data_IF_452157531956
#
_entry.id   IF_452157531956
#
_cell.length_a   1.000
_cell.length_b   1.000
_cell.length_c   1.000
_cell.angle_alpha   90.00
_cell.angle_beta   90.00
_cell.angle_gamma   90.00
#
_symmetry.space_group_name_H-M   'P 1'
#
loop_
_entity.id
_entity.type
_entity.pdbx_description
1 polymer ?
#
# COMPACT_ATOMS: atom_id res chain seq x y z
N UNK A 1 33.04 79.13 15.42
CA UNK A 1 32.25 80.47 13.86
C UNK A 1 33.06 80.32 13.53
N UNK A 2 32.72 80.94 11.84
CA UNK A 2 31.66 81.00 11.01
C UNK A 2 31.34 79.51 10.45
N UNK A 3 30.29 79.19 9.89
CA UNK A 3 29.24 79.73 9.29
C UNK A 3 29.01 80.15 7.73
N UNK A 4 28.20 78.98 6.66
CA UNK A 4 27.04 79.64 6.52
C UNK A 4 26.82 78.78 5.22
N UNK A 5 25.49 77.89 5.68
CA UNK A 5 24.26 77.82 4.60
C UNK A 5 23.38 79.27 3.85
N UNK A 6 22.35 79.44 3.46
CA UNK A 6 21.76 78.61 2.80
C UNK A 6 21.46 78.55 1.15
N UNK A 7 20.13 78.39 0.47
CA UNK A 7 18.69 78.36 0.57
C UNK A 7 17.92 77.33 -0.52
N UNK A 8 16.83 77.39 -0.11
CA UNK A 8 15.71 76.96 -0.92
C UNK A 8 15.50 77.38 -2.03
N UNK A 9 14.56 75.80 -2.74
CA UNK A 9 13.15 76.24 -3.83
C UNK A 9 12.28 75.33 -3.22
N UNK A 10 11.30 75.02 -2.90
CA UNK A 10 10.04 74.25 -3.01
C UNK A 10 9.17 74.93 -4.18
N UNK A 11 8.43 73.65 -4.92
CA UNK A 11 7.38 73.71 -5.39
C UNK A 11 6.51 72.82 -5.75
N UNK A 12 5.32 73.09 -5.12
CA UNK A 12 4.11 72.23 -5.06
C UNK A 12 2.97 72.42 -6.33
N UNK A 13 2.95 71.44 -7.02
CA UNK A 13 1.22 71.80 -7.73
C UNK A 13 0.64 70.16 -7.90
N UNK A 14 -0.35 69.70 -7.41
CA UNK A 14 -1.33 68.86 -8.17
C UNK A 14 -2.51 70.15 -8.38
N UNK A 15 -3.65 69.73 -8.88
CA UNK A 15 -4.36 68.97 -9.54
C UNK A 15 -5.10 68.42 -10.40
N UNK A 16 -5.32 67.66 -11.17
CA UNK A 16 -6.62 67.44 -12.32
C UNK A 16 -7.27 66.47 -12.07
N UNK A 17 -8.45 65.94 -11.76
CA UNK A 17 -9.67 65.68 -11.47
C UNK A 17 -9.72 64.36 -12.67
N UNK A 18 -9.80 63.47 -12.97
CA UNK A 18 -11.12 62.69 -13.77
C UNK A 18 -11.52 61.14 -12.97
N UNK A 19 -12.89 61.41 -12.50
CA UNK A 19 -13.51 60.34 -11.83
C UNK A 19 -14.28 59.64 -12.74
N UNK A 20 -13.69 58.07 -12.72
CA UNK A 20 -14.33 57.00 -13.22
C UNK A 20 -14.63 55.84 -12.53
N UNK A 21 -16.34 56.35 -12.12
CA UNK A 21 -17.06 55.27 -11.06
C UNK A 21 -16.99 53.89 -11.75
N UNK A 22 -16.06 53.36 -10.91
CA UNK A 22 -16.08 51.83 -10.84
C UNK A 22 -17.28 51.18 -9.68
N UNK A 23 -18.52 50.94 -10.50
CA UNK A 23 -19.19 50.43 -9.49
C UNK A 23 -19.09 48.84 -8.54
N UNK A 24 -19.27 48.93 -7.40
CA UNK A 24 -18.95 48.47 -6.28
C UNK A 24 -20.12 47.71 -6.09
N UNK A 25 -19.99 46.06 -7.24
CA UNK A 25 -21.07 44.70 -6.84
C UNK A 25 -20.58 44.45 -5.52
N UNK A 26 -21.73 43.99 -4.95
CA UNK A 26 -21.71 43.41 -3.19
C UNK A 26 -21.03 42.44 -3.86
N UNK A 27 -20.08 41.82 -3.31
CA UNK A 27 -19.66 40.29 -3.48
C UNK A 27 -19.96 39.36 -2.77
N UNK A 28 -21.59 38.40 -3.20
CA UNK A 28 -22.07 37.52 -2.00
C UNK A 28 -21.03 36.71 -1.25
N UNK A 29 -21.40 36.54 -0.30
CA UNK A 29 -20.75 35.69 0.47
C UNK A 29 -20.18 34.30 0.00
N UNK A 30 -18.81 34.36 0.23
CA UNK A 30 -17.94 32.97 -0.30
C UNK A 30 -19.19 31.77 0.56
N UNK A 31 -19.49 31.01 0.01
CA UNK A 31 -20.06 29.70 0.65
C UNK A 31 -19.10 28.87 0.74
N UNK A 32 -19.36 29.21 2.34
CA UNK A 32 -18.54 28.19 3.07
C UNK A 32 -18.16 27.02 2.40
N UNK A 33 -17.12 26.12 2.62
CA UNK A 33 -16.77 24.52 1.92
C UNK A 33 -17.75 23.97 3.62
N UNK A 34 -18.99 23.61 3.16
CA UNK A 34 -19.48 22.52 3.37
C UNK A 34 -18.59 21.07 4.01
N UNK A 35 -18.01 21.45 5.27
CA UNK A 35 -17.24 19.90 5.84
C UNK A 35 -18.15 18.86 4.97
N UNK A 36 -17.60 17.72 3.81
CA UNK A 36 -18.05 16.79 3.73
C UNK A 36 -17.78 15.85 5.04
N UNK A 37 -18.25 15.29 5.97
CA UNK A 37 -19.30 14.29 7.11
C UNK A 37 -18.04 12.69 6.44
N UNK A 38 -17.35 12.30 7.58
CA UNK A 38 -16.72 11.28 6.91
C UNK A 38 -17.66 10.05 7.06
N UNK A 39 -17.97 9.91 5.83
CA UNK A 39 -18.78 8.50 5.55
C UNK A 39 -18.13 7.03 5.69
N UNK A 40 -18.23 6.54 6.77
CA UNK A 40 -18.00 5.32 7.72
C UNK A 40 -17.85 4.54 6.47
N UNK A 41 -16.30 3.89 6.59
CA UNK A 41 -15.76 2.72 6.27
C UNK A 41 -16.44 1.74 5.38
N UNK A 42 -16.87 1.95 3.88
CA UNK A 42 -16.33 0.73 2.86
C UNK A 42 -15.22 0.08 3.25
N UNK A 43 -15.29 -0.74 3.68
CA UNK A 43 -13.27 -1.54 2.83
C UNK A 43 -13.14 -1.23 1.62
N UNK A 44 -12.29 -0.83 0.88
CA UNK A 44 -12.28 -0.55 -0.52
C UNK A 44 -11.92 -2.11 -0.68
N UNK A 45 -12.84 -2.65 -2.03
CA UNK A 45 -12.84 -3.70 -2.54
C UNK A 45 -11.78 -4.96 -2.54
N UNK A 46 -11.57 -5.60 -2.14
CA UNK A 46 -10.32 -6.26 -2.47
C UNK A 46 -9.82 -6.58 -3.85
N UNK A 47 -8.89 -6.55 -4.23
CA UNK A 47 -8.37 -6.74 -5.65
C UNK A 47 -8.51 -8.22 -5.43
N UNK A 48 -9.46 -9.06 -6.10
CA UNK A 48 -9.23 -10.66 -6.43
C UNK A 48 -8.34 -11.04 -6.47
N UNK A 49 -7.28 -11.82 -6.45
CA UNK A 49 -5.90 -12.47 -6.87
C UNK A 49 -5.91 -12.95 -7.93
N UNK A 50 -5.08 -13.72 -8.04
CA UNK A 50 -4.76 -14.90 -9.52
C UNK A 50 -5.88 -15.61 -10.00
N UNK A 51 -7.18 -15.75 -9.10
CA UNK A 51 -8.12 -16.96 -9.55
C UNK A 51 -8.22 -18.16 -9.12
N UNK A 52 -6.89 -18.41 -8.53
CA UNK A 52 -6.31 -19.79 -7.36
C UNK A 52 -7.71 -19.65 -5.96
N UNK A 53 -8.14 -19.14 -5.72
CA UNK A 53 -8.81 -18.89 -4.39
C UNK A 53 -10.08 -18.62 -4.43
N UNK A 54 -10.80 -19.79 -4.61
CA UNK A 54 -12.44 -19.81 -4.68
C UNK A 54 -13.53 -19.19 -3.85
N UNK A 55 -12.29 -19.69 -2.45
CA UNK A 55 -13.19 -19.31 -1.44
C UNK A 55 -12.92 -17.75 -1.02
N UNK A 56 -11.97 -17.17 -1.40
CA UNK A 56 -11.73 -15.64 -1.35
C UNK A 56 -12.96 -15.23 -2.57
N UNK A 57 -12.86 -15.51 -3.40
CA UNK A 57 -13.43 -15.12 -4.69
C UNK A 57 -14.89 -14.82 -4.18
N UNK A 58 -15.94 -16.46 -3.44
CA UNK A 58 -17.06 -16.17 -3.41
C UNK A 58 -17.06 -14.65 -2.37
N UNK A 59 -16.19 -15.13 -1.10
CA UNK A 59 -16.39 -13.98 -0.37
C UNK A 59 -16.51 -12.67 -0.47
N UNK A 60 -15.67 -12.42 -1.71
CA UNK A 60 -15.66 -10.67 -2.14
C UNK A 60 -16.88 -10.84 -3.18
N UNK A 61 -17.21 -11.33 -3.98
CA UNK A 61 -17.85 -11.33 -5.13
C UNK A 61 -19.77 -11.43 -4.65
N UNK A 62 -19.81 -12.54 -3.59
CA UNK A 62 -21.57 -12.91 -3.51
C UNK A 62 -22.05 -11.93 -2.47
N UNK A 63 -22.91 -11.25 -3.52
CA UNK A 63 -23.75 -10.03 -2.96
C UNK A 63 -24.75 -10.17 -1.92
N UNK A 64 -25.15 -11.77 -2.37
CA UNK A 64 -26.81 -11.73 -1.92
C UNK A 64 -26.38 -12.94 -0.57
N UNK A 65 -25.57 -13.28 -0.21
CA UNK A 65 -24.56 -14.19 0.28
C UNK A 65 -25.85 -15.62 0.31
N UNK A 66 -25.53 -16.19 -0.32
CA UNK A 66 -26.20 -17.45 -0.63
C UNK A 66 -25.57 -18.67 -1.38
N UNK A 67 -24.06 -18.28 -0.84
CA UNK A 67 -22.95 -19.22 -1.03
C UNK A 67 -22.75 -19.55 -2.67
N UNK A 68 -23.31 -18.58 -3.71
CA UNK A 68 -22.97 -19.05 -4.74
C UNK A 68 -22.70 -17.69 -5.77
N UNK A 69 -21.86 -17.24 -6.20
CA UNK A 69 -21.85 -15.86 -7.31
C UNK A 69 -22.25 -16.50 -8.74
N UNK A 70 -23.33 -15.22 -9.13
CA UNK A 70 -23.13 -15.56 -10.64
C UNK A 70 -22.79 -14.60 -11.81
N UNK A 71 -22.61 -14.75 -12.64
CA UNK A 71 -22.88 -14.13 -14.06
C UNK A 71 -22.95 -12.51 -13.78
N UNK A 72 -24.25 -12.14 -13.39
CA UNK A 72 -25.17 -11.02 -13.16
C UNK A 72 -24.66 -10.41 -11.69
N UNK A 73 -24.17 -10.97 -11.02
CA UNK A 73 -23.88 -10.26 -9.65
C UNK A 73 -21.94 -10.01 -10.16
N UNK A 74 -21.37 -10.56 -10.68
CA UNK A 74 -20.26 -10.20 -11.06
C UNK A 74 -20.26 -8.90 -12.07
N UNK A 75 -21.20 -8.90 -13.03
CA UNK A 75 -21.27 -8.20 -13.97
C UNK A 75 -22.20 -6.53 -13.41
N UNK A 76 -22.95 -6.57 -12.10
CA UNK A 76 -23.77 -5.51 -11.52
C UNK A 76 -21.96 -4.78 -10.63
N UNK A 77 -21.44 -5.45 -10.08
CA UNK A 77 -20.11 -5.40 -9.43
C UNK A 77 -19.19 -4.28 -9.74
N UNK A 78 -18.92 -5.15 -11.40
CA UNK A 78 -17.77 -4.42 -12.09
C UNK A 78 -18.40 -3.33 -12.78
N UNK A 79 -19.89 -3.05 -13.35
CA UNK A 79 -20.54 -1.84 -13.54
C UNK A 79 -20.20 -0.78 -12.57
N UNK A 80 -20.60 -0.96 -11.29
CA UNK A 80 -20.69 -0.26 -9.85
C UNK A 80 -19.37 0.32 -10.15
N UNK A 81 -18.20 -0.69 -10.08
CA UNK A 81 -16.82 -0.47 -10.31
C UNK A 81 -16.26 0.48 -11.40
N UNK A 82 -17.06 0.40 -12.54
CA UNK A 82 -16.79 1.23 -13.43
C UNK A 82 -17.13 2.88 -13.36
N UNK A 83 -18.34 2.47 -12.94
CA UNK A 83 -18.91 4.36 -12.88
C UNK A 83 -17.94 4.94 -11.62
N UNK A 84 -17.58 4.12 -10.72
CA UNK A 84 -16.83 4.76 -9.67
C UNK A 84 -15.56 5.10 -9.96
N UNK A 85 -14.79 4.71 -10.98
CA UNK A 85 -13.33 4.75 -11.34
C UNK A 85 -13.87 6.12 -12.50
N UNK A 86 -14.70 5.99 -13.49
CA UNK A 86 -15.71 7.00 -14.26
C UNK A 86 -15.20 8.22 -13.56
N UNK A 87 -14.45 9.19 -13.47
CA UNK A 87 -14.34 10.33 -12.22
C UNK A 87 -15.30 11.25 -13.24
N UNK A 88 -15.35 11.72 -14.54
CA UNK A 88 -15.38 12.30 -14.98
C UNK A 88 -16.87 12.24 -15.87
N UNK A 89 -17.40 11.03 -15.62
CA UNK A 89 -18.40 10.37 -16.23
C UNK A 89 -18.40 10.81 -17.60
N UNK A 90 -17.64 10.19 -18.72
CA UNK A 90 -17.70 10.35 -19.78
C UNK A 90 -17.50 8.64 -20.62
N UNK A 91 -18.41 7.63 -19.77
CA UNK A 91 -18.71 6.86 -20.16
C UNK A 91 -17.31 5.56 -20.52
N UNK A 92 -16.48 5.82 -20.33
CA UNK A 92 -15.01 5.05 -20.56
C UNK A 92 -14.05 5.98 -19.33
N UNK A 93 -13.33 4.39 -19.22
CA UNK A 93 -11.76 5.27 -18.26
C UNK A 93 -10.47 5.44 -19.28
N UNK A 94 -10.35 6.43 -18.44
CA UNK A 94 -8.84 6.58 -19.42
C UNK A 94 -7.78 6.24 -18.08
N UNK A 95 -6.51 5.94 -18.73
CA UNK A 95 -5.39 5.33 -17.75
C UNK A 95 -4.62 6.42 -16.48
N UNK A 96 -5.30 7.35 -16.59
CA UNK A 96 -4.75 8.12 -15.40
C UNK A 96 -6.15 8.16 -14.62
N UNK A 97 -7.61 7.85 -15.14
CA UNK A 97 -8.52 7.50 -14.02
C UNK A 97 -8.11 5.57 -13.33
N UNK A 98 -7.96 5.14 -13.87
CA UNK A 98 -7.35 3.59 -13.83
C UNK A 98 -6.38 3.34 -12.85
N UNK A 99 -5.27 4.11 -12.91
CA UNK A 99 -3.59 4.31 -12.47
C UNK A 99 -4.38 4.97 -10.86
N UNK A 100 -4.58 6.60 -11.19
CA UNK A 100 -5.31 6.75 -9.72
C UNK A 100 -6.40 5.81 -8.92
N UNK A 101 -7.01 5.15 -9.75
CA UNK A 101 -7.62 4.55 -8.35
C UNK A 101 -6.85 3.11 -7.96
N UNK A 102 -5.76 2.54 -8.75
CA UNK A 102 -5.20 1.50 -8.51
C UNK A 102 -4.30 2.23 -7.31
N UNK A 103 -3.37 3.15 -7.56
CA UNK A 103 -2.78 3.57 -6.53
C UNK A 103 -3.70 4.26 -5.21
N UNK A 104 -4.64 5.17 -5.47
CA UNK A 104 -5.10 4.93 -3.77
C UNK A 104 -5.88 3.38 -3.26
N UNK A 105 -5.88 2.77 -3.90
CA UNK A 105 -6.27 0.85 -3.30
C UNK A 105 -5.36 0.70 -2.43
N UNK A 106 -4.32 0.83 -3.34
CA UNK A 106 -2.95 0.53 -2.77
C UNK A 106 -2.42 1.37 -1.86
N UNK A 107 -2.39 2.18 -1.51
CA UNK A 107 -2.08 3.11 -0.31
C UNK A 107 -2.92 3.15 0.97
N UNK A 108 -4.17 3.12 0.68
CA UNK A 108 -5.01 2.52 1.59
C UNK A 108 -4.25 1.20 2.21
N UNK A 109 -4.31 0.42 1.34
CA UNK A 109 -3.79 -0.88 1.92
C UNK A 109 -2.58 -0.73 2.44
N UNK A 110 -1.58 -0.35 2.64
CA UNK A 110 -0.40 0.48 3.13
C UNK A 110 -0.45 0.96 4.14
N UNK A 111 -1.22 1.82 4.56
CA UNK A 111 -1.94 2.21 5.54
C UNK A 111 -1.91 2.22 6.91
N UNK A 112 -2.60 0.54 6.64
CA UNK A 112 -2.89 -0.05 7.81
C UNK A 112 -1.74 -0.88 8.34
N UNK A 113 -0.83 -1.31 7.31
CA UNK A 113 0.51 -1.77 7.70
C UNK A 113 1.03 -0.86 8.46
N UNK A 114 1.86 0.66 7.32
CA UNK A 114 2.13 1.81 8.18
C UNK A 114 1.94 1.87 9.69
N UNK A 115 0.83 2.24 10.29
CA UNK A 115 0.09 1.93 11.71
C UNK A 115 0.95 0.98 12.30
N UNK A 116 0.85 -0.33 11.97
CA UNK A 116 1.67 -1.51 12.53
C UNK A 116 2.68 -1.19 13.09
N UNK A 117 3.90 -0.66 11.53
CA UNK A 117 5.06 -0.37 11.49
C UNK A 117 5.28 0.57 12.94
N UNK A 118 4.97 1.37 12.55
CA UNK A 118 4.89 2.57 13.71
C UNK A 118 5.00 2.28 15.01
N UNK A 119 3.68 1.13 15.56
CA UNK A 119 3.21 0.87 16.60
C UNK A 119 4.80 -0.14 17.07
N UNK A 120 4.98 -0.70 15.88
CA UNK A 120 6.13 -1.87 16.54
C UNK A 120 7.38 -1.41 16.53
N UNK A 121 7.87 -0.21 15.77
CA UNK A 121 9.63 0.65 16.06
C UNK A 121 9.17 1.16 17.23
N UNK A 122 7.95 1.84 18.11
CA UNK A 122 8.01 1.92 19.50
C UNK A 122 8.31 1.05 20.43
N UNK A 123 7.52 -0.60 19.83
CA UNK A 123 7.84 -1.21 21.08
C UNK A 123 9.31 -1.98 21.18
N UNK A 124 10.06 -2.02 19.61
CA UNK A 124 11.40 -2.32 19.82
C UNK A 124 12.41 -1.37 20.15
N UNK A 125 12.14 0.28 19.92
CA UNK A 125 12.54 1.23 20.59
C UNK A 125 12.91 1.23 22.41
N UNK A 126 11.73 0.83 23.02
CA UNK A 126 11.22 0.82 24.39
C UNK A 126 12.24 -0.44 24.54
N UNK A 127 12.31 -1.41 23.86
CA UNK A 127 13.13 -2.74 24.25
C UNK A 127 14.33 -2.90 23.93
N UNK A 128 14.86 -1.79 22.81
CA UNK A 128 16.55 -1.49 22.94
C UNK A 128 16.76 -0.65 24.11
N UNK A 129 16.24 0.61 24.22
CA UNK A 129 16.27 1.74 25.73
C UNK A 129 16.34 1.06 27.26
N UNK A 130 15.58 -0.22 26.92
CA UNK A 130 15.53 -0.43 28.64
C UNK A 130 13.98 0.17 29.26
N UNK A 131 13.56 -0.30 30.41
CA UNK A 131 12.16 -0.07 31.09
C UNK A 131 12.91 1.64 31.62
N UNK A 132 11.24 2.50 31.23
CA UNK A 132 11.42 4.16 31.71
C UNK A 132 13.00 4.78 31.21
N UNK A 133 13.22 4.05 30.31
CA UNK A 133 14.81 5.32 29.37
C UNK A 133 13.55 5.81 28.18
N UNK A 134 14.14 6.97 28.03
CA UNK A 134 14.08 8.07 26.83
C UNK A 134 15.20 7.52 25.54
N UNK A 135 15.67 6.87 25.66
CA UNK A 135 16.83 7.15 25.07
C UNK A 135 17.72 5.49 25.15
N UNK A 136 18.63 4.89 23.84
CA UNK A 136 18.98 3.98 23.41
C UNK A 136 20.42 3.94 23.58
N UNK A 137 20.98 3.91 25.00
CA UNK A 137 22.34 4.02 24.90
C UNK A 137 23.46 3.24 24.18
N UNK A 138 24.42 3.73 23.93
CA UNK A 138 25.44 2.86 23.09
C UNK A 138 25.65 1.36 23.77
N UNK A 139 25.97 1.05 24.67
CA UNK A 139 26.06 -0.14 24.96
C UNK A 139 25.08 -0.92 25.49
N UNK A 140 23.87 -0.59 25.18
CA UNK A 140 22.42 -1.26 25.40
C UNK A 140 22.26 -1.77 23.58
N UNK A 141 22.94 -0.98 22.60
CA UNK A 141 22.60 -1.07 21.53
C UNK A 141 23.97 -2.17 21.13
N UNK A 142 24.75 -2.00 21.81
CA UNK A 142 25.92 -3.16 21.35
C UNK A 142 25.88 -4.95 22.26
N UNK A 143 24.75 -4.40 22.94
CA UNK A 143 24.61 -6.12 23.95
C UNK A 143 23.04 -6.25 23.24
N UNK A 144 22.50 -5.96 22.48
CA UNK A 144 21.75 -5.92 22.09
C UNK A 144 21.75 -6.98 20.80
N UNK A 145 22.74 -5.82 19.95
CA UNK A 145 23.43 -6.70 18.86
C UNK A 145 24.05 -7.98 19.14
N UNK A 146 24.89 -8.17 20.29
CA UNK A 146 25.67 -9.53 20.70
C UNK A 146 24.81 -10.57 20.65
N UNK A 147 23.61 -10.23 21.38
CA UNK A 147 22.36 -11.29 21.31
C UNK A 147 21.73 -11.41 19.99
N UNK A 148 21.63 -10.41 18.92
CA UNK A 148 21.47 -11.41 18.07
C UNK A 148 22.19 -11.76 17.15
N UNK A 149 23.34 -12.36 17.42
CA UNK A 149 24.77 -12.41 16.38
C UNK A 149 25.25 -13.27 17.16
N UNK A 150 24.76 -13.82 18.50
CA UNK A 150 25.09 -15.13 19.26
C UNK A 150 23.81 -16.57 18.79
N UNK A 151 22.79 -15.58 18.93
CA UNK A 151 21.69 -16.46 18.32
C UNK A 151 21.74 -16.94 16.92
N UNK A 152 22.00 -16.17 15.92
CA UNK A 152 22.48 -16.55 14.33
C UNK A 152 23.50 -17.69 14.84
N UNK A 153 24.53 -17.18 15.33
CA UNK A 153 25.45 -18.13 15.40
C UNK A 153 25.21 -19.46 16.09
N UNK A 154 24.78 -19.78 16.67
CA UNK A 154 24.12 -20.53 17.54
C UNK A 154 22.70 -21.54 16.36
N UNK A 155 22.56 -20.82 15.55
CA UNK A 155 21.35 -21.20 14.79
C UNK A 155 19.71 -21.18 15.34
N UNK A 156 19.60 -20.28 16.40
CA UNK A 156 18.47 -20.68 17.40
C UNK A 156 17.33 -19.63 16.05
N UNK A 157 17.86 -19.07 15.33
CA UNK A 157 17.06 -18.16 14.83
C UNK A 157 15.91 -19.13 13.56
N UNK A 158 14.98 -18.94 13.26
CA UNK A 158 13.94 -19.27 12.45
C UNK A 158 14.67 -19.13 11.60
N UNK A 159 14.46 -19.98 10.24
CA UNK A 159 14.86 -19.64 8.78
C UNK A 159 14.07 -18.12 7.80
N UNK A 160 12.91 -17.72 8.10
CA UNK A 160 11.81 -17.13 7.93
C UNK A 160 10.92 -16.91 9.21
N UNK A 161 10.56 -15.30 9.11
CA UNK A 161 8.93 -15.17 9.93
C UNK A 161 7.93 -15.09 9.62
N UNK A 162 7.35 -16.24 10.42
CA UNK A 162 5.76 -16.45 9.94
C UNK A 162 5.20 -14.97 9.86
N UNK A 163 4.06 -14.94 8.80
CA UNK A 163 3.47 -13.86 8.94
C UNK A 163 2.39 -13.63 9.92
N UNK A 164 2.47 -13.99 10.85
CA UNK A 164 1.41 -14.05 12.20
C UNK A 164 2.78 -13.64 13.05
N UNK A 165 3.80 -13.93 12.90
CA UNK A 165 4.56 -13.64 14.26
C UNK A 165 5.04 -12.08 14.38
N UNK A 166 5.06 -11.58 13.02
CA UNK A 166 5.73 -9.86 12.46
C UNK A 166 5.34 -9.25 12.95
N UNK A 167 3.64 -9.31 13.94
CA UNK A 167 3.35 -7.99 15.02
C UNK A 167 3.88 -8.55 16.66
N UNK A 168 4.34 -9.75 16.69
CA UNK A 168 4.07 -10.03 18.36
C UNK A 168 5.56 -9.95 18.58
N UNK A 169 5.86 -8.52 18.81
CA UNK A 169 6.50 -8.36 20.50
C UNK A 169 6.73 -9.59 21.65
N UNK A 170 7.45 -9.56 21.85
CA UNK A 170 7.25 -10.55 23.21
C UNK A 170 6.71 -9.47 24.18
N UNK A 171 5.73 -9.17 24.54
CA UNK A 171 5.39 -8.64 26.25
C UNK A 171 4.45 -9.58 26.65
N UNK A 172 5.61 -9.84 27.60
CA UNK A 172 4.67 -10.74 28.78
C UNK A 172 3.88 -9.64 29.65
N UNK A 173 2.71 -9.59 29.13
CA UNK A 173 1.46 -8.72 30.38
C UNK A 173 0.60 -9.18 29.83
N UNK A 174 -0.54 -9.31 30.83
CA UNK A 174 -1.91 -9.61 31.37
C UNK A 174 -2.72 -9.21 30.58
N UNK A 175 -3.63 -10.41 29.74
CA UNK A 175 -4.98 -10.08 28.58
C UNK A 175 -6.12 -10.81 28.63
N UNK A 176 -7.26 -10.10 29.10
CA UNK A 176 -8.20 -10.46 29.04
C UNK A 176 -8.56 -10.87 27.65
N UNK A 177 -9.34 -12.30 27.56
CA UNK A 177 -9.78 -12.69 26.32
C UNK A 177 -10.48 -12.01 25.40
N UNK A 178 -9.91 -12.11 24.18
CA UNK A 178 -10.47 -11.09 22.80
C UNK A 178 -10.62 -12.00 22.30
N UNK A 179 -11.64 -12.22 21.50
CA UNK A 179 -12.63 -13.16 20.42
C UNK A 179 -11.20 -13.90 19.66
N UNK A 180 -10.96 -14.79 18.66
CA UNK A 180 -10.76 -15.57 18.01
C UNK A 180 -11.39 -15.20 16.72
N UNK A 181 -11.47 -13.89 15.68
CA UNK A 181 -11.95 -13.30 14.60
C UNK A 181 -10.41 -14.11 13.86
N UNK A 182 -10.97 -15.59 12.98
CA UNK A 182 -10.37 -16.37 11.88
C UNK A 182 -9.98 -15.23 10.67
N UNK A 183 -9.79 -13.82 10.50
CA UNK A 183 -9.33 -13.54 9.35
C UNK A 183 -8.03 -13.77 9.31
N UNK A 184 -7.47 -14.44 7.73
CA UNK A 184 -6.14 -14.51 7.21
C UNK A 184 -5.80 -13.41 7.06
N UNK A 185 -4.29 -13.17 8.12
CA UNK A 185 -3.94 -11.42 7.74
C UNK A 185 -3.43 -11.56 6.49
N UNK A 186 -3.90 -10.60 5.60
CA UNK A 186 -3.16 -10.49 4.61
C UNK A 186 -1.55 -10.30 4.42
N UNK A 187 -0.74 -10.71 3.69
CA UNK A 187 0.98 -10.59 3.79
C UNK A 187 1.21 -9.17 3.83
N UNK A 188 2.07 -8.54 5.23
CA UNK A 188 2.44 -6.94 4.92
C UNK A 188 2.86 -6.50 3.67
N UNK A 189 2.43 -5.89 3.31
CA UNK A 189 3.12 -5.05 2.07
C UNK A 189 4.76 -4.84 2.16
N UNK A 190 4.79 -4.12 3.27
CA UNK A 190 5.73 -3.58 3.87
C UNK A 190 6.66 -3.99 4.84
N UNK A 191 6.90 -5.64 4.31
CA UNK A 191 7.64 -6.06 5.25
C UNK A 191 8.74 -6.00 5.17
N UNK A 192 9.71 -5.65 5.86
CA UNK A 192 10.83 -5.27 6.22
C UNK A 192 11.76 -6.54 6.71
N UNK A 193 13.15 -6.90 6.64
CA UNK A 193 14.37 -7.76 7.20
C UNK A 193 14.57 -7.39 8.61
N UNK A 194 14.11 -8.32 9.17
CA UNK A 194 14.66 -7.94 10.88
C UNK A 194 15.84 -9.25 10.93
N UNK A 195 16.48 -9.18 12.19
CA UNK A 195 17.68 -9.41 12.54
C UNK A 195 16.64 -11.03 13.46
N UNK A 196 15.70 -11.10 13.27
CA UNK A 196 15.16 -12.11 14.55
C UNK A 196 14.40 -13.48 13.46
N UNK A 197 15.22 -13.62 12.17
CA UNK A 197 15.50 -14.78 11.39
C UNK A 197 16.66 -14.48 10.28
N UNK A 198 16.74 -15.88 10.31
CA UNK A 198 18.04 -16.11 9.54
C UNK A 198 17.75 -15.39 8.12
N UNK A 199 16.94 -15.28 7.66
CA UNK A 199 17.01 -14.95 6.32
C UNK A 199 16.77 -13.68 6.13
N UNK A 200 16.40 -12.82 7.76
CA UNK A 200 16.29 -10.94 7.62
C UNK A 200 18.33 -10.71 7.79
N UNK A 201 18.59 -11.34 8.90
CA UNK A 201 19.79 -11.37 9.19
C UNK A 201 21.38 -11.45 7.81
N UNK A 202 20.88 -12.08 7.34
CA UNK A 202 21.53 -12.15 5.65
C UNK A 202 21.50 -11.13 4.82
N UNK A 203 20.05 -10.90 4.74
CA UNK A 203 19.27 -9.61 4.38
C UNK A 203 19.63 -8.13 4.58
N UNK A 204 20.40 -8.23 5.97
CA UNK A 204 20.94 -7.21 6.34
C UNK A 204 22.36 -6.81 6.31
N UNK A 205 22.88 -7.90 6.78
CA UNK A 205 23.95 -7.69 7.36
C UNK A 205 25.18 -8.33 6.41
N UNK A 206 24.77 -9.37 5.40
CA UNK A 206 25.81 -10.43 4.68
C UNK A 206 26.10 -9.17 3.44
N UNK A 207 27.33 -8.44 3.36
CA UNK A 207 27.64 -6.99 2.52
C UNK A 207 28.25 -8.02 1.09
N UNK A 208 29.55 -8.91 1.26
CA UNK A 208 29.63 -9.18 0.35
C UNK A 208 28.50 -10.58 -1.15
N UNK A 209 27.54 -10.82 0.03
CA UNK A 209 26.65 -11.89 -0.70
C UNK A 209 26.76 -13.16 -0.81
N UNK A 210 27.86 -13.75 0.19
CA UNK A 210 28.57 -14.89 -0.48
C UNK A 210 27.59 -15.94 0.52
N UNK A 211 26.43 -15.81 1.21
CA UNK A 211 25.78 -16.70 1.57
C UNK A 211 26.21 -16.46 3.22
N UNK A 212 27.40 -16.36 3.86
CA UNK A 212 27.60 -16.25 5.13
C UNK A 212 27.94 -15.37 5.99
N UNK A 213 27.71 -15.04 7.08
CA UNK A 213 27.60 -13.64 7.85
C UNK A 213 28.78 -13.74 8.97
N UNK A 214 30.17 -13.10 8.17
CA UNK A 214 30.83 -13.10 9.25
C UNK A 214 30.69 -12.12 10.57
N UNK A 215 31.17 -12.16 11.90
CA UNK A 215 31.83 -11.23 12.49
C UNK A 215 31.64 -9.41 12.53
N UNK A 216 32.81 -9.26 11.49
CA UNK A 216 33.24 -8.18 10.92
C UNK A 216 32.05 -7.42 10.14
N UNK A 217 31.40 -7.83 8.90
CA UNK A 217 30.70 -7.48 8.38
C UNK A 217 29.79 -6.98 9.30
N UNK A 218 28.97 -7.95 10.44
CA UNK A 218 27.70 -7.64 11.28
C UNK A 218 28.01 -6.62 12.00
N UNK A 219 29.62 -5.96 12.51
CA UNK A 219 29.75 -5.34 13.55
C UNK A 219 30.11 -3.97 12.74
N UNK A 220 30.78 -4.18 11.42
CA UNK A 220 30.68 -3.47 10.43
C UNK A 220 28.91 -2.28 10.31
N UNK A 221 28.24 -3.17 9.52
CA UNK A 221 26.60 -2.61 9.24
C UNK A 221 26.25 -2.01 10.71
N UNK A 222 26.27 -2.57 11.63
CA UNK A 222 25.70 -1.95 13.28
C UNK A 222 26.29 -0.74 13.79
N UNK A 223 27.62 -0.62 13.05
CA UNK A 223 28.38 0.51 13.76
C UNK A 223 28.05 1.71 12.22
N UNK A 224 27.73 1.58 11.30
CA UNK A 224 27.19 2.78 10.53
C UNK A 224 26.07 2.90 10.40
N UNK A 225 25.23 1.69 10.86
CA UNK A 225 23.64 1.84 11.72
C UNK A 225 23.59 2.72 12.65
N UNK A 226 24.83 2.69 13.57
CA UNK A 226 24.54 3.45 14.88
C UNK A 226 24.89 5.36 14.55
N UNK A 227 26.02 5.46 13.89
CA UNK A 227 26.39 6.73 13.34
C UNK A 227 25.25 7.35 12.77
N UNK A 228 24.78 6.88 11.71
CA UNK A 228 23.70 6.90 10.29
C UNK A 228 22.39 7.63 11.37
N UNK A 229 22.14 6.95 12.54
CA UNK A 229 20.99 6.93 13.46
C UNK A 229 21.02 8.47 13.94
N UNK A 230 22.43 8.27 15.26
CA UNK A 230 22.68 9.23 16.19
C UNK A 230 23.30 10.82 15.11
N UNK A 231 22.41 11.28 14.54
CA UNK A 231 22.58 12.69 13.85
C UNK A 231 23.04 13.95 14.79
N UNK A 232 22.51 13.99 15.89
CA UNK A 232 23.42 14.88 16.90
C UNK A 232 24.51 14.61 17.32
N UNK A 233 25.08 13.33 17.32
CA UNK A 233 26.28 12.89 17.82
C UNK A 233 26.68 12.40 19.15
N UNK A 234 25.64 12.69 19.85
CA UNK A 234 25.58 12.55 21.62
C UNK A 234 25.88 10.92 21.68
N UNK A 235 26.47 10.11 21.32
CA UNK A 235 26.08 8.63 21.40
C UNK A 235 25.27 7.67 22.29
N UNK A 236 23.84 8.72 21.98
CA UNK A 236 22.70 7.70 22.52
C UNK A 236 21.49 7.91 20.78
N UNK A 237 20.75 7.35 21.31
CA UNK A 237 19.91 6.55 20.04
C UNK A 237 18.46 7.58 20.78
N UNK A 238 17.96 8.68 20.11
CA UNK A 238 16.71 9.31 20.71
C UNK A 238 15.40 8.71 20.20
N UNK A 239 14.35 8.56 20.50
CA UNK A 239 12.90 7.85 19.93
C UNK A 239 12.92 8.44 18.70
N UNK A 240 13.09 9.78 18.10
CA UNK A 240 12.88 10.64 16.96
C UNK A 240 13.91 10.25 16.16
N UNK A 241 15.44 9.89 16.54
CA UNK A 241 16.28 9.58 15.59
C UNK A 241 15.81 8.25 15.16
N UNK A 242 15.57 7.04 15.98
CA UNK A 242 15.29 5.95 15.69
C UNK A 242 14.12 5.67 14.70
N UNK A 243 13.03 6.52 15.42
CA UNK A 243 11.75 6.30 14.02
C UNK A 243 11.97 6.89 13.04
N UNK A 244 12.86 8.33 12.72
CA UNK A 244 13.24 8.84 11.50
C UNK A 244 13.92 7.54 10.56
N UNK A 245 14.80 6.83 11.46
CA UNK A 245 15.75 6.13 10.28
C UNK A 245 14.70 5.10 9.63
N UNK A 246 14.10 4.22 10.67
CA UNK A 246 12.66 4.03 10.15
C UNK A 246 11.73 3.86 9.06
N UNK A 247 11.38 5.04 9.49
CA UNK A 247 10.83 6.17 8.39
C UNK A 247 11.09 5.88 7.06
N UNK A 248 12.68 6.49 6.97
CA UNK A 248 12.95 6.50 5.62
C UNK A 248 12.90 5.04 4.87
N UNK A 249 13.58 3.93 6.01
CA UNK A 249 13.91 2.49 5.19
C UNK A 249 12.29 2.40 4.87
N UNK A 250 11.21 2.51 5.33
CA UNK A 250 10.12 2.39 5.07
C UNK A 250 9.93 2.95 3.73
N UNK A 251 9.62 4.45 3.70
CA UNK A 251 9.77 5.23 2.48
C UNK A 251 9.91 5.13 1.12
N UNK A 252 11.42 4.81 1.43
CA UNK A 252 12.43 3.90 0.02
C UNK A 252 11.57 2.73 -0.56
N UNK A 253 11.17 1.64 0.78
CA UNK A 253 10.69 0.21 0.20
C UNK A 253 8.92 0.90 -0.45
N UNK A 254 8.30 2.14 0.30
CA UNK A 254 6.98 2.27 -0.24
C UNK A 254 7.40 2.31 -1.52
N UNK A 255 7.76 3.67 -1.88
CA UNK A 255 8.56 3.92 -3.13
C UNK A 255 8.80 3.17 -4.34
N UNK A 256 9.68 2.39 -3.98
CA UNK A 256 10.41 0.98 -4.85
C UNK A 256 8.88 0.64 -5.37
N UNK A 257 7.79 -0.16 -4.39
CA UNK A 257 6.57 -0.69 -4.20
C UNK A 257 5.87 0.07 -5.97
N UNK A 258 5.79 0.99 -4.64
CA UNK A 258 4.88 2.40 -5.51
C UNK A 258 4.95 2.30 -7.18
N UNK A 259 6.57 2.38 -7.56
CA UNK A 259 6.98 2.20 -8.95
C UNK A 259 6.69 0.69 -9.63
N UNK A 260 6.85 0.03 -9.09
CA UNK A 260 6.86 -1.83 -9.65
C UNK A 260 5.16 -1.48 -9.98
N UNK A 261 4.36 -1.21 -8.68
CA UNK A 261 3.14 -1.64 -8.88
C UNK A 261 1.88 -0.71 -9.76
N UNK A 262 2.67 0.31 -10.14
CA UNK A 262 2.36 1.79 -11.37
C UNK A 262 2.37 1.19 -12.31
N UNK A 263 3.80 0.19 -12.60
CA UNK A 263 4.40 -0.24 -14.34
C UNK A 263 3.43 -1.45 -14.61
N UNK A 264 3.38 -2.33 -13.32
CA UNK A 264 2.20 -3.49 -13.72
C UNK A 264 1.05 -3.19 -14.10
N UNK A 265 0.13 -1.98 -13.22
CA UNK A 265 -0.90 -0.67 -13.74
C UNK A 265 -0.64 -0.58 -14.99
N UNK A 266 -0.10 -0.08 -15.60
CA UNK A 266 -0.08 0.27 -17.32
C UNK A 266 0.31 -1.10 -17.76
N UNK A 267 0.64 -2.14 -17.38
CA UNK A 267 0.66 -3.07 -18.22
C UNK A 267 -0.73 -3.82 -18.33
N UNK A 268 -1.36 -3.57 -17.08
CA UNK A 268 -2.87 -4.36 -17.15
C UNK A 268 -3.94 -3.57 -18.06
N UNK A 269 -3.57 -2.36 -17.76
CA UNK A 269 -4.64 -1.33 -18.74
C UNK A 269 -4.53 -1.59 -20.10
N UNK A 270 -3.57 -1.83 -20.68
CA UNK A 270 -3.04 -2.10 -21.94
C UNK A 270 -3.34 -3.61 -22.37
N UNK A 271 -3.96 -4.65 -21.04
CA UNK A 271 -4.30 -5.91 -21.61
C UNK A 271 -5.76 -6.19 -21.77
N UNK A 272 -6.17 -5.01 -21.06
CA UNK A 272 -7.53 -4.60 -21.17
C UNK A 272 -8.33 -4.15 -21.72
N UNK A 273 -7.68 -3.01 -22.56
CA UNK A 273 -7.84 -2.64 -23.97
C UNK A 273 -7.50 -3.28 -24.82
N UNK A 274 -8.40 -4.14 -24.91
CA UNK A 274 -8.31 -5.15 -26.69
C UNK A 274 -8.21 -4.72 -27.63
N UNK A 275 -8.90 -2.93 -28.17
CA UNK A 275 -9.03 -2.89 -28.99
C UNK A 275 -8.29 -1.55 -29.43
N UNK A 276 -7.57 -1.28 -28.48
CA UNK A 276 -6.30 -0.08 -28.18
C UNK A 276 -6.45 0.90 -28.23
N UNK A 277 -8.16 1.31 -28.04
CA UNK A 277 -8.69 3.07 -27.90
C UNK A 277 -7.91 3.46 -26.86
N UNK A 278 -6.94 3.35 -25.90
CA UNK A 278 -6.48 4.02 -25.00
C UNK A 278 -7.21 4.64 -23.87
N UNK A 279 -8.95 3.79 -24.14
CA UNK A 279 -9.89 4.07 -22.94
C UNK A 279 -10.16 2.44 -22.61
N UNK A 280 -10.34 2.17 -21.69
CA UNK A 280 -11.62 1.24 -21.26
C UNK A 280 -13.27 1.33 -21.52
N UNK A 281 -14.07 1.25 -22.18
CA UNK A 281 -15.42 1.07 -22.11
C UNK A 281 -15.68 -0.17 -21.38
N UNK A 282 -17.27 0.37 -21.18
CA UNK A 282 -17.92 -0.41 -19.40
C UNK A 282 -17.74 -1.46 -19.99
N UNK A 283 -17.93 -2.24 -21.38
CA UNK A 283 -18.21 -3.35 -21.53
C UNK A 283 -16.79 -4.25 -21.68
N UNK A 284 -15.42 -3.72 -22.09
CA UNK A 284 -14.49 -4.40 -21.79
C UNK A 284 -13.46 -4.76 -20.39
N UNK A 285 -14.53 -3.61 -19.30
CA UNK A 285 -14.25 -3.65 -18.21
C UNK A 285 -14.93 -4.46 -17.43
N UNK A 286 -16.24 -5.52 -17.80
CA UNK A 286 -16.89 -5.62 -17.25
C UNK A 286 -16.62 -7.00 -17.98
N UNK A 287 -15.76 -7.62 -19.17
CA UNK A 287 -15.90 -8.85 -19.98
C UNK A 287 -14.18 -9.38 -18.81
N UNK A 288 -13.27 -8.27 -18.58
CA UNK A 288 -12.13 -8.54 -17.57
C UNK A 288 -12.92 -9.19 -16.39
N UNK A 289 -13.81 -8.92 -15.34
CA UNK A 289 -14.46 -10.05 -14.27
C UNK A 289 -15.46 -10.98 -15.08
N UNK A 290 -15.82 -10.96 -16.18
CA UNK A 290 -16.55 -12.43 -16.54
C UNK A 290 -15.20 -13.26 -17.03
N UNK A 291 -13.87 -12.89 -17.61
CA UNK A 291 -12.89 -14.13 -17.58
C UNK A 291 -12.28 -14.32 -16.37
N UNK A 292 -13.08 -13.76 -15.09
CA UNK A 292 -12.02 -13.95 -14.15
C UNK A 292 -13.40 -15.43 -14.07
N UNK A 293 -14.67 -14.81 -13.73
CA UNK A 293 -15.76 -15.67 -13.50
C UNK A 293 -15.98 -17.26 -14.18
N UNK A 294 -15.41 -17.15 -15.62
CA UNK A 294 -15.08 -18.24 -16.25
C UNK A 294 -14.29 -19.28 -16.07
N UNK A 295 -12.97 -18.19 -15.19
CA UNK A 295 -11.41 -19.41 -14.81
C UNK A 295 -11.75 -20.07 -13.32
N UNK A 296 -12.64 -19.42 -12.47
CA UNK A 296 -13.15 -19.89 -11.13
C UNK A 296 -14.70 -20.89 -11.48
N UNK A 297 -15.15 -20.67 -12.24
CA UNK A 297 -16.03 -21.41 -12.69
C UNK A 297 -15.62 -22.85 -13.19
N UNK A 298 -15.37 -24.16 -12.35
CA UNK A 298 -15.00 -25.38 -12.88
C UNK A 298 -15.51 -26.04 -13.76
N UNK A 299 -16.79 -25.93 -13.20
CA UNK A 299 -18.14 -27.06 -13.54
C UNK A 299 -18.67 -26.53 -14.74
N UNK A 300 -18.40 -24.89 -14.96
CA UNK A 300 -19.04 -24.52 -16.52
C UNK A 300 -20.53 -24.48 -15.75
N UNK A 301 -21.31 -24.63 -14.68
CA UNK A 301 -22.49 -24.30 -14.78
C UNK A 301 -23.18 -22.77 -14.46
N UNK A 302 -22.25 -22.09 -14.51
CA UNK A 302 -22.76 -20.54 -14.64
C UNK A 302 -23.03 -20.04 -13.14
N UNK A 303 -22.63 -21.17 -12.63
CA UNK A 303 -22.50 -20.28 -11.28
C UNK A 303 -20.36 -20.55 -10.93
N UNK A 304 -20.23 -19.66 -9.44
CA UNK A 304 -19.15 -19.96 -8.70
C UNK A 304 -19.34 -20.66 -6.92
N UNK A 305 -19.55 -21.71 -6.34
CA UNK A 305 -19.63 -21.53 -5.28
C UNK A 305 -19.01 -23.16 -4.82
N UNK A 306 -19.37 -23.74 -3.63
CA UNK A 306 -18.10 -24.84 -2.74
C UNK A 306 -17.72 -25.96 -3.77
N UNK A 307 -18.87 -26.52 -4.57
CA UNK A 307 -18.49 -27.47 -5.44
C UNK A 307 -17.20 -27.16 -6.27
N UNK A 308 -17.36 -25.73 -6.97
CA UNK A 308 -15.60 -25.27 -7.96
C UNK A 308 -14.42 -25.55 -6.46
N UNK A 309 -14.76 -24.75 -5.50
CA UNK A 309 -13.69 -24.71 -4.71
C UNK A 309 -13.06 -26.33 -4.42
N UNK A 310 -14.32 -27.04 -4.15
CA UNK A 310 -13.36 -28.42 -4.20
C UNK A 310 -12.94 -29.36 -5.53
N UNK A 311 -12.94 -28.34 -6.23
CA UNK A 311 -12.08 -29.47 -7.63
C UNK A 311 -11.06 -28.84 -8.05
N UNK A 312 -10.22 -29.76 -8.90
CA UNK A 312 -8.81 -29.43 -8.69
C UNK A 312 -8.68 -28.54 -9.77
N UNK A 313 -7.47 -27.16 -9.26
CA UNK A 313 -7.18 -26.01 -10.07
C UNK A 313 -6.91 -26.54 -11.58
N UNK A 314 -7.18 -26.04 -12.65
CA UNK A 314 -7.07 -25.96 -14.02
C UNK A 314 -5.15 -26.26 -14.39
N UNK A 315 -4.64 -27.09 -14.94
CA UNK A 315 -3.25 -27.07 -15.06
C UNK A 315 -2.65 -25.52 -15.69
N UNK A 316 -1.99 -25.19 -15.53
CA UNK A 316 -1.02 -23.59 -16.35
C UNK A 316 -1.23 -24.09 -17.74
N UNK A 317 -1.85 -23.61 -18.71
CA UNK A 317 -1.95 -23.58 -20.60
C UNK A 317 -3.60 -23.74 -20.62
N UNK A 318 -3.97 -25.04 -19.98
CA UNK A 318 -4.97 -25.45 -20.54
C UNK A 318 -6.51 -24.36 -20.99
N UNK A 319 -6.52 -23.21 -19.85
CA UNK A 319 -7.51 -22.39 -20.16
C UNK A 319 -7.85 -22.09 -21.27
N UNK A 320 -6.59 -21.60 -22.60
CA UNK A 320 -6.69 -21.09 -23.47
C UNK A 320 -7.19 -22.07 -24.70
N UNK A 321 -7.35 -23.46 -24.46
CA UNK A 321 -7.83 -24.60 -25.92
C UNK A 321 -9.42 -24.38 -24.93
N UNK A 322 -10.11 -24.73 -23.90
CA UNK A 322 -11.34 -24.61 -24.24
C UNK A 322 -11.86 -23.20 -24.77
N UNK A 323 -11.28 -21.66 -24.47
CA UNK A 323 -12.44 -20.74 -24.79
C UNK A 323 -12.56 -20.72 -26.50
N UNK A 324 -11.83 -21.65 -27.24
CA UNK A 324 -12.16 -21.89 -28.65
C UNK A 324 -13.29 -22.73 -28.85
N UNK A 325 -13.49 -23.61 -27.84
CA UNK A 325 -14.58 -24.72 -28.26
C UNK A 325 -15.88 -24.51 -28.29
N UNK A 326 -15.91 -23.47 -26.82
CA UNK A 326 -17.66 -22.76 -26.61
C UNK A 326 -17.73 -21.76 -27.39
N UNK A 327 -16.96 -20.89 -28.35
CA UNK A 327 -17.53 -20.13 -29.64
C UNK A 327 -17.78 -20.84 -30.78
N UNK A 328 -17.59 -22.22 -30.79
CA UNK A 328 -17.93 -23.17 -32.17
C UNK A 328 -19.13 -23.53 -31.59
N UNK A 329 -19.37 -23.93 -30.58
CA UNK A 329 -20.94 -24.48 -30.53
C UNK A 329 -22.22 -23.76 -30.40
N UNK A 330 -21.66 -22.21 -30.12
CA UNK A 330 -22.58 -21.19 -30.29
C UNK A 330 -23.04 -20.94 -31.08
N UNK A 331 -21.76 -20.91 -32.67
CA UNK A 331 -21.87 -20.78 -33.74
C UNK A 331 -22.52 -21.93 -34.65
N UNK A 332 -22.22 -22.91 -34.20
CA UNK A 332 -23.66 -24.06 -34.56
C UNK A 332 -24.72 -24.32 -34.29
N UNK A 333 -25.23 -23.73 -33.20
CA UNK A 333 -26.67 -23.42 -32.55
C UNK A 333 -27.22 -22.13 -33.40
N UNK A 334 -26.76 -21.65 -34.08
CA UNK A 334 -27.24 -20.20 -35.50
C UNK A 334 -27.52 -20.50 -36.42
N UNK A 335 -27.28 -21.94 -36.95
CA UNK A 335 -27.18 -22.70 -38.39
C UNK A 335 -28.43 -23.19 -38.41
#
# INVERSE_FOLDING_TARGET
MPTRKPSHLALALLPMLLAACASTQPQAPAEQHKQATPVQGSRPAASVGHGNDIGEYIQVMDGNKDGAVTAEEVRAQRMEHFQRVDANRDGKIDIQEYVSEFQQRLQAGMAGDRAEIDRMTLVRFNSLAGEGQSHVSRSRYDQASERAFAAFAQGKLPEKLSANKQGQGQAHGHGDKAEKGQGQQRPNMLAMPTNHSKAGMMALYDLNRDGKLTREEFDKVREEQFKRTDVNGDGRLSLGEYATEFDLRIDAGVSELMARQMTQARVRFGILDADKSDFLEAEEFVQSGMRMFQRVDRNSDGRVDQVDASLPAPKRGEGAARQQEGQKDSAKAKK
#
